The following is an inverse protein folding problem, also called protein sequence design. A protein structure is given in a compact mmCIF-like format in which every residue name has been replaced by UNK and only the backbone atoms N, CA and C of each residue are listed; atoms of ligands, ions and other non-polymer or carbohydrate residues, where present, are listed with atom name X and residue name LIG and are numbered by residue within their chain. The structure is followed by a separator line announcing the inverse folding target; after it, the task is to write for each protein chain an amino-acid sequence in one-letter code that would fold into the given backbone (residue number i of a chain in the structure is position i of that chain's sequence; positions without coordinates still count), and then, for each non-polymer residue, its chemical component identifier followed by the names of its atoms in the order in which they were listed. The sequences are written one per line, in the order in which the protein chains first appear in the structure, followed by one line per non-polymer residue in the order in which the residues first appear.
data_IF_706896849073
#
_entry.id   IF_706896849073
#
_cell.length_a   1.000
_cell.length_b   1.000
_cell.length_c   1.000
_cell.angle_alpha   90.00
_cell.angle_beta   90.00
_cell.angle_gamma   90.00
#
_symmetry.space_group_name_H-M   'P 1'
#
loop_
_entity.id
_entity.type
_entity.pdbx_description
1 polymer ?
#
# COMPACT_ATOMS: atom_id res chain seq x y z
N UNK A 1 -26.07 -45.18 3.84
CA UNK A 1 -25.26 -43.60 4.42
C UNK A 1 -25.25 -42.58 3.41
N UNK A 2 -26.18 -42.05 3.97
CA UNK A 2 -26.21 -40.96 3.65
C UNK A 2 -25.44 -39.96 4.11
N UNK A 3 -24.15 -39.61 3.25
CA UNK A 3 -23.29 -38.54 4.12
C UNK A 3 -23.84 -37.38 3.84
N UNK A 4 -24.09 -36.62 5.17
CA UNK A 4 -24.33 -34.97 5.58
C UNK A 4 -23.51 -34.38 5.26
N UNK A 5 -24.18 -33.56 3.49
CA UNK A 5 -24.24 -32.65 2.81
C UNK A 5 -24.41 -31.44 3.96
N UNK A 6 -24.42 -31.15 5.21
CA UNK A 6 -25.16 -30.47 5.78
C UNK A 6 -24.00 -29.23 6.35
N UNK A 7 -22.52 -29.79 6.10
CA UNK A 7 -21.28 -28.79 6.82
C UNK A 7 -20.80 -28.47 5.72
N UNK A 8 -21.37 -27.34 4.35
CA UNK A 8 -20.50 -26.09 3.64
C UNK A 8 -20.36 -25.20 5.00
N UNK A 9 -19.98 -26.05 5.94
CA UNK A 9 -20.50 -24.36 7.27
C UNK A 9 -19.41 -23.16 7.63
N UNK A 10 -18.81 -22.76 6.47
CA UNK A 10 -17.89 -21.32 7.35
C UNK A 10 -19.26 -20.47 7.94
N UNK A 11 -18.87 -20.46 9.26
CA UNK A 11 -19.45 -18.95 10.23
C UNK A 11 -18.04 -18.25 9.53
N UNK A 12 -18.70 -17.44 8.85
CA UNK A 12 -17.81 -16.23 8.64
C UNK A 12 -17.54 -15.40 9.73
N UNK A 13 -18.64 -15.55 10.08
CA UNK A 13 -18.77 -14.20 11.71
C UNK A 13 -17.43 -14.55 12.48
N UNK A 14 -18.14 -16.14 13.19
CA UNK A 14 -16.68 -16.71 13.65
C UNK A 14 -14.95 -16.55 13.10
N UNK A 15 -15.72 -16.78 11.89
CA UNK A 15 -13.82 -17.02 10.80
C UNK A 15 -13.50 -15.71 10.92
N UNK A 16 -13.81 -14.49 10.86
CA UNK A 16 -13.76 -13.45 10.91
C UNK A 16 -13.05 -12.74 12.55
N UNK A 17 -13.54 -13.52 13.18
CA UNK A 17 -13.33 -12.94 15.03
C UNK A 17 -11.82 -13.88 14.78
N UNK A 18 -11.86 -14.63 14.71
CA UNK A 18 -10.71 -15.96 14.83
C UNK A 18 -9.62 -14.90 13.88
N UNK A 19 -9.55 -14.61 12.72
CA UNK A 19 -8.69 -14.04 11.71
C UNK A 19 -8.23 -12.63 12.27
N UNK A 20 -9.51 -11.70 13.00
CA UNK A 20 -9.11 -10.02 13.85
C UNK A 20 -8.26 -10.79 15.07
N UNK A 21 -8.06 -11.75 15.55
CA UNK A 21 -7.07 -11.83 16.66
C UNK A 21 -5.47 -11.98 16.04
N UNK A 22 -5.40 -12.25 14.78
CA UNK A 22 -4.23 -12.96 14.18
C UNK A 22 -3.83 -11.11 13.68
N UNK A 23 -4.61 -10.09 13.57
CA UNK A 23 -4.05 -8.82 13.47
C UNK A 23 -2.50 -8.13 13.68
N UNK A 24 -1.52 -7.80 13.15
CA UNK A 24 -0.28 -7.64 13.22
C UNK A 24 0.35 -9.26 13.38
N UNK A 25 0.40 -9.97 13.29
CA UNK A 25 0.70 -11.38 13.54
C UNK A 25 0.79 -11.47 11.75
N UNK A 26 1.59 -11.47 11.23
CA UNK A 26 1.81 -11.32 9.46
C UNK A 26 2.21 -12.79 9.17
N UNK A 27 2.34 -13.64 9.81
CA UNK A 27 3.12 -14.84 9.54
C UNK A 27 1.90 -15.82 9.92
N UNK A 28 1.18 -15.54 11.02
CA UNK A 28 -0.36 -16.48 10.86
C UNK A 28 -1.53 -15.61 9.98
N UNK A 29 -1.01 -14.71 9.34
CA UNK A 29 -2.39 -13.99 8.13
C UNK A 29 -1.75 -14.36 7.04
N UNK A 30 -0.70 -14.59 6.89
CA UNK A 30 -0.19 -15.04 5.71
C UNK A 30 -0.61 -16.93 5.45
N UNK A 31 -0.01 -17.55 6.58
CA UNK A 31 -0.75 -19.09 6.64
C UNK A 31 -2.10 -19.08 6.81
N UNK A 32 -3.27 -18.11 7.29
CA UNK A 32 -4.64 -17.97 6.62
C UNK A 32 -4.75 -18.16 6.03
N UNK A 33 -4.33 -16.88 4.71
CA UNK A 33 -4.31 -16.97 3.04
C UNK A 33 -4.64 -18.04 2.59
N UNK A 34 -3.95 -19.47 2.92
CA UNK A 34 -3.61 -20.48 2.24
C UNK A 34 -4.25 -21.60 2.52
N UNK A 35 -5.16 -21.30 3.74
CA UNK A 35 -6.16 -22.26 3.91
C UNK A 35 -7.80 -22.24 2.69
N UNK A 36 -8.21 -21.55 2.54
CA UNK A 36 -9.57 -21.78 1.57
C UNK A 36 -9.87 -20.30 1.47
N UNK A 37 -10.54 -20.22 0.25
CA UNK A 37 -11.08 -18.73 -0.16
C UNK A 37 -11.61 -18.14 0.81
N UNK A 38 -12.27 -18.60 1.47
CA UNK A 38 -12.93 -17.45 2.36
C UNK A 38 -11.82 -16.86 3.40
N UNK A 39 -11.37 -17.67 3.89
CA UNK A 39 -10.28 -17.39 5.14
C UNK A 39 -9.23 -16.25 3.88
N UNK A 40 -8.51 -16.34 2.84
CA UNK A 40 -8.50 -15.47 2.02
C UNK A 40 -8.77 -14.12 2.10
N UNK A 41 -10.16 -13.96 1.64
CA UNK A 41 -10.77 -13.01 1.88
C UNK A 41 -10.45 -12.05 2.74
N UNK A 42 -10.57 -13.13 4.23
CA UNK A 42 -10.94 -12.33 5.58
C UNK A 42 -9.41 -11.75 5.94
N UNK A 43 -8.16 -12.37 5.38
CA UNK A 43 -6.72 -12.17 5.97
C UNK A 43 -6.26 -11.35 5.15
N UNK A 44 -6.44 -11.31 4.05
CA UNK A 44 -6.01 -10.23 3.19
C UNK A 44 -6.26 -8.41 3.08
N UNK A 45 -7.00 -8.21 3.35
CA UNK A 45 -7.17 -6.79 4.23
C UNK A 45 -6.68 -6.92 5.50
N UNK A 46 -6.53 -7.77 6.22
CA UNK A 46 -5.81 -7.27 7.56
C UNK A 46 -4.10 -7.38 7.04
N UNK A 47 -3.72 -8.52 6.33
CA UNK A 47 -2.25 -7.99 5.69
C UNK A 47 -1.88 -7.19 5.50
N UNK A 48 -2.75 -6.69 4.44
CA UNK A 48 -2.50 -4.85 3.93
C UNK A 48 -2.86 -4.01 4.18
N UNK A 49 -3.21 -3.71 5.39
CA UNK A 49 -3.33 -2.35 6.49
C UNK A 49 -2.45 -1.50 6.55
N UNK A 50 -0.89 -2.25 6.65
CA UNK A 50 0.30 -1.82 6.68
C UNK A 50 1.74 -2.38 6.21
N UNK A 51 1.31 -2.32 4.51
CA UNK A 51 2.80 -3.36 4.04
C UNK A 51 4.07 -2.85 4.38
N UNK A 52 3.79 -1.62 4.57
CA UNK A 52 5.23 -0.55 3.97
C UNK A 52 5.72 -0.78 5.53
N UNK A 53 5.30 -1.05 6.53
CA UNK A 53 5.60 -1.40 7.87
C UNK A 53 6.32 -3.17 8.18
N UNK A 54 5.15 -3.90 7.33
CA UNK A 54 5.64 -5.45 6.83
C UNK A 54 7.24 -5.68 6.24
N UNK A 55 7.17 -4.92 5.41
CA UNK A 55 8.36 -5.14 4.60
C UNK A 55 9.56 -4.85 5.19
N UNK A 56 9.58 -4.03 6.22
CA UNK A 56 10.91 -3.55 6.52
C UNK A 56 11.45 -4.87 7.51
N UNK A 57 10.72 -5.58 7.84
CA UNK A 57 10.52 -6.81 9.12
C UNK A 57 11.04 -8.20 7.66
N UNK A 58 10.34 -8.35 6.61
CA UNK A 58 10.40 -9.23 5.78
C UNK A 58 11.15 -9.12 4.72
N UNK A 59 12.05 -7.78 4.31
CA UNK A 59 12.89 -7.45 3.64
C UNK A 59 12.65 -7.66 1.79
N UNK A 60 10.80 -8.17 1.79
CA UNK A 60 9.96 -8.51 0.53
C UNK A 60 9.46 -6.42 0.30
N UNK A 61 9.86 -6.06 -1.18
CA UNK A 61 9.38 -4.96 -1.32
C UNK A 61 8.86 -5.28 -2.68
N UNK A 62 8.56 -6.21 -3.36
CA UNK A 62 7.68 -6.47 -4.42
C UNK A 62 6.38 -6.08 -4.51
N UNK A 63 5.72 -5.98 -3.52
CA UNK A 63 4.41 -5.46 -3.31
C UNK A 63 4.04 -4.10 -3.94
N UNK A 64 5.38 -2.95 -4.29
CA UNK A 64 5.22 -1.79 -5.09
C UNK A 64 4.97 -2.07 -6.91
N UNK A 65 5.42 -3.28 -7.07
CA UNK A 65 4.96 -3.81 -8.19
C UNK A 65 3.44 -4.49 -8.54
N UNK A 66 2.53 -4.54 -7.60
CA UNK A 66 1.56 -5.18 -6.98
C UNK A 66 0.70 -3.61 -7.23
N UNK A 67 0.82 -2.99 -6.36
CA UNK A 67 0.76 -1.13 -6.51
C UNK A 67 0.77 -0.69 -7.84
N UNK A 68 1.71 -0.87 -8.66
CA UNK A 68 1.88 0.16 -9.85
C UNK A 68 1.39 -0.79 -11.07
N UNK A 69 1.10 -2.11 -10.85
CA UNK A 69 0.51 -3.38 -11.42
C UNK A 69 -0.65 -2.44 -13.02
N UNK A 70 -1.83 -1.67 -12.21
CA UNK A 70 -2.75 -1.40 -13.42
C UNK A 70 -1.83 0.07 -13.18
N UNK A 71 -1.75 0.49 -12.92
CA UNK A 71 -1.30 1.93 -12.96
C UNK A 71 -0.38 2.23 -14.09
N UNK A 72 1.06 1.39 -14.18
CA UNK A 72 1.41 1.32 -15.42
C UNK A 72 0.90 0.17 -16.45
N UNK A 73 1.29 1.10 -17.82
CA UNK A 73 0.62 0.31 -19.09
C UNK A 73 2.13 -0.30 -19.65
N UNK A 74 2.35 -1.32 -20.44
CA UNK A 74 3.26 -1.80 -20.87
C UNK A 74 4.48 -1.31 -21.53
N UNK A 75 4.07 0.08 -21.94
CA UNK A 75 5.43 0.90 -22.28
C UNK A 75 6.23 1.26 -21.12
N UNK A 76 5.27 1.79 -19.93
CA UNK A 76 5.77 2.02 -18.75
C UNK A 76 6.58 1.07 -17.67
N UNK A 77 6.25 0.12 -17.85
CA UNK A 77 6.54 -1.53 -17.77
C UNK A 77 8.25 -2.09 -18.37
N UNK A 78 8.19 -1.88 -19.88
CA UNK A 78 9.32 -2.11 -20.76
C UNK A 78 10.40 -0.94 -20.46
N UNK A 79 10.15 0.62 -20.10
CA UNK A 79 10.59 1.63 -19.83
C UNK A 79 11.94 1.02 -18.45
N UNK A 80 11.03 0.59 -17.24
CA UNK A 80 11.46 0.09 -16.36
C UNK A 80 12.26 -1.05 -16.47
N UNK A 81 12.04 -1.62 -17.08
CA UNK A 81 12.98 -3.69 -17.35
C UNK A 81 14.52 -2.51 -18.06
N UNK A 82 14.04 -1.86 -18.56
CA UNK A 82 15.75 -1.41 -19.58
C UNK A 82 16.45 -0.82 -18.39
N UNK A 83 15.96 -0.27 -17.57
CA UNK A 83 16.54 0.29 -16.51
C UNK A 83 16.91 -0.35 -15.04
N UNK A 84 16.51 -1.67 -15.56
CA UNK A 84 17.33 -3.19 -14.14
C UNK A 84 15.84 -3.45 -13.29
N UNK A 85 14.59 -3.18 -14.10
CA UNK A 85 13.70 -3.06 -12.89
C UNK A 85 12.92 -4.49 -13.99
N UNK A 86 12.83 -5.54 -13.53
CA UNK A 86 12.66 -6.91 -14.67
C UNK A 86 11.00 -6.72 -14.59
N UNK A 87 10.49 -7.30 -15.65
CA UNK A 87 8.96 -6.79 -16.06
C UNK A 87 8.27 -8.53 -15.13
N UNK A 88 8.68 -9.37 -14.70
CA UNK A 88 8.36 -10.27 -14.52
C UNK A 88 7.90 -10.40 -12.85
N UNK A 89 8.72 -8.74 -12.49
CA UNK A 89 8.23 -8.52 -11.05
C UNK A 89 6.61 -7.96 -11.35
N UNK A 90 6.39 -7.15 -12.28
CA UNK A 90 4.83 -7.29 -12.58
C UNK A 90 4.03 -8.52 -12.19
N UNK A 91 2.77 -8.54 -11.65
CA UNK A 91 2.20 -9.57 -11.62
C UNK A 91 1.09 -9.54 -13.19
N UNK A 92 0.37 -10.55 -13.94
CA UNK A 92 -0.18 -10.38 -14.74
C UNK A 92 -1.31 -10.20 -14.35
N UNK A 93 -1.83 -10.11 -13.38
CA UNK A 93 -3.59 -9.86 -12.76
C UNK A 93 -3.43 -9.36 -11.32
N UNK A 94 -4.28 -8.78 -10.75
CA UNK A 94 -4.20 -8.95 -9.38
C UNK A 94 -6.26 -9.30 -8.93
N UNK A 95 -5.75 -9.95 -7.88
CA UNK A 95 -7.04 -10.89 -7.26
C UNK A 95 -8.02 -10.09 -6.52
N UNK A 96 -7.57 -8.49 -6.28
CA UNK A 96 -8.07 -8.05 -5.23
C UNK A 96 -7.13 -6.47 -5.32
N UNK A 97 -8.14 -5.25 -5.23
CA UNK A 97 -7.78 -4.08 -4.84
C UNK A 97 -6.72 -3.67 -3.74
N UNK A 98 -5.74 -4.12 -3.63
CA UNK A 98 -5.13 -3.45 -2.31
C UNK A 98 -4.73 -2.40 -2.16
N UNK A 99 -4.56 -1.71 -2.57
CA UNK A 99 -4.15 -0.02 -2.17
C UNK A 99 -5.80 0.37 -1.55
N UNK A 100 -6.72 -0.07 -2.02
CA UNK A 100 -7.90 0.20 -0.82
C UNK A 100 -8.12 -0.62 0.48
N UNK A 101 -7.01 -1.53 0.92
CA UNK A 101 -7.01 -1.84 2.27
C UNK A 101 -5.97 -0.98 3.11
N UNK A 102 -5.59 -0.08 2.72
CA UNK A 102 -4.21 0.46 3.83
C UNK A 102 -5.08 1.30 4.43
N UNK A 103 -4.28 1.00 5.88
CA UNK A 103 -4.80 1.99 7.13
C UNK A 103 -3.85 2.37 8.05
N UNK A 104 -2.69 2.71 7.24
CA UNK A 104 -2.10 3.11 8.09
C UNK A 104 -0.88 3.49 6.77
N UNK A 105 -0.33 4.90 6.54
CA UNK A 105 0.50 5.26 5.30
C UNK A 105 1.45 6.70 6.30
N UNK A 106 2.63 5.70 6.23
CA UNK A 106 4.08 6.82 6.37
C UNK A 106 4.55 6.88 5.53
N UNK A 107 4.95 8.56 4.81
CA UNK A 107 5.51 8.87 3.60
C UNK A 107 6.84 8.50 3.43
N UNK A 108 7.52 8.87 5.10
CA UNK A 108 9.08 8.09 4.56
C UNK A 108 9.00 6.68 4.74
N UNK A 109 7.95 5.89 5.09
CA UNK A 109 8.41 4.51 5.34
C UNK A 109 8.15 3.93 3.50
N UNK A 110 7.04 4.79 2.60
CA UNK A 110 7.11 4.71 1.52
C UNK A 110 8.58 5.07 0.61
N UNK A 111 9.10 5.85 1.23
CA UNK A 111 10.10 6.69 0.49
C UNK A 111 11.05 5.31 0.52
N UNK A 112 11.57 4.92 2.08
CA UNK A 112 12.56 3.58 2.12
C UNK A 112 12.26 2.21 1.53
N UNK A 113 10.81 2.05 1.40
CA UNK A 113 10.23 0.87 0.49
C UNK A 113 10.74 1.15 -1.17
N UNK A 114 10.43 2.50 -1.88
CA UNK A 114 11.45 2.49 -2.88
C UNK A 114 12.32 1.92 -2.71
N UNK A 115 13.43 2.63 -2.37
CA UNK A 115 14.92 2.48 -2.19
C UNK A 115 15.26 1.18 -2.13
N UNK A 116 14.60 0.39 -1.24
CA UNK A 116 14.82 -0.71 -1.30
C UNK A 116 14.35 -1.91 -1.74
N UNK A 117 13.00 -1.75 -2.86
CA UNK A 117 12.98 -2.39 -3.80
C UNK A 117 13.61 -2.15 -5.06
N UNK A 118 14.27 -0.84 -5.56
CA UNK A 118 15.40 -0.81 -6.38
C UNK A 118 16.81 -1.62 -5.92
N UNK A 119 17.36 -1.34 -4.61
CA UNK A 119 18.42 -2.26 -4.16
C UNK A 119 18.47 -3.64 -4.44
N UNK A 120 16.72 -4.10 -3.95
CA UNK A 120 16.73 -5.80 -4.01
C UNK A 120 16.57 -6.37 -5.41
N UNK A 121 16.38 -5.34 -6.12
CA UNK A 121 16.12 -5.50 -7.71
C UNK A 121 17.66 -5.14 -8.23
N UNK A 122 18.65 -4.79 -7.62
CA UNK A 122 20.20 -4.43 -8.26
C UNK A 122 19.96 -3.65 -9.41
N UNK A 123 19.09 -2.49 -9.12
CA UNK A 123 18.82 -1.03 -10.26
C UNK A 123 19.89 -0.23 -9.78
N UNK A 124 20.52 0.37 -10.74
CA UNK A 124 21.33 1.25 -10.22
C UNK A 124 20.45 3.47 -10.95
N UNK A 125 19.58 2.95 -10.98
CA UNK A 125 19.05 3.78 -11.55
C UNK A 125 17.69 4.67 -10.42
N UNK A 126 17.97 4.60 -9.39
CA UNK A 126 17.13 4.98 -8.38
C UNK A 126 16.77 6.18 -8.41
N UNK A 127 18.22 7.22 -8.66
CA UNK A 127 17.82 8.71 -8.51
C UNK A 127 16.85 9.09 -10.11
N UNK A 128 17.47 8.12 -10.98
CA UNK A 128 16.02 8.66 -12.68
C UNK A 128 14.39 8.19 -12.20
N UNK A 129 14.17 7.49 -11.40
CA UNK A 129 13.14 6.34 -11.73
C UNK A 129 12.13 7.04 -10.02
N UNK A 130 13.18 7.72 -8.84
CA UNK A 130 11.93 7.64 -7.89
C UNK A 130 11.08 8.73 -7.81
N UNK A 131 11.58 9.52 -8.28
CA UNK A 131 10.28 10.46 -8.55
C UNK A 131 8.95 9.86 -8.87
N UNK A 132 9.15 9.36 -9.99
CA UNK A 132 7.88 8.86 -11.02
C UNK A 132 7.30 7.57 -10.20
N UNK A 133 8.02 6.62 -9.49
CA UNK A 133 7.66 5.68 -8.50
C UNK A 133 6.69 5.86 -7.53
N UNK A 134 7.76 7.27 -6.55
CA UNK A 134 7.01 7.62 -5.56
C UNK A 134 5.70 8.36 -5.52
N UNK A 135 5.52 9.34 -6.83
CA UNK A 135 4.19 10.38 -7.00
C UNK A 135 3.31 9.04 -7.65
N UNK A 136 3.43 7.92 -8.22
CA UNK A 136 2.67 7.15 -8.81
C UNK A 136 2.18 6.19 -7.69
N UNK A 137 2.84 5.71 -6.74
CA UNK A 137 2.75 4.99 -5.67
C UNK A 137 1.71 5.45 -5.12
N UNK A 138 1.67 6.90 -4.50
CA UNK A 138 0.89 7.94 -3.87
C UNK A 138 -0.07 7.86 -4.48
N UNK A 139 -0.24 8.29 -5.92
CA UNK A 139 -1.53 8.34 -6.62
C UNK A 139 -2.07 7.26 -6.64
N UNK A 140 -1.64 6.10 -6.73
CA UNK A 140 -2.31 5.10 -6.99
C UNK A 140 -3.02 4.80 -5.01
N UNK A 141 -2.69 4.91 -4.50
CA UNK A 141 -3.09 4.70 -3.05
C UNK A 141 -4.28 5.90 -2.87
N UNK A 142 -3.83 7.03 -2.98
CA UNK A 142 -5.05 8.34 -3.12
C UNK A 142 -5.78 8.09 -3.77
N UNK A 143 -6.07 7.90 -5.15
CA UNK A 143 -7.29 7.30 -5.96
C UNK A 143 -8.05 6.39 -5.51
N UNK A 144 -7.85 5.29 -4.76
CA UNK A 144 -8.29 4.48 -4.49
C UNK A 144 -9.36 4.18 -2.69
N UNK A 145 -9.07 5.44 -2.37
CA UNK A 145 -9.97 5.91 -1.37
C UNK A 145 -9.53 5.27 -0.13
N UNK A 146 -8.72 4.85 0.14
CA UNK A 146 -7.80 3.97 1.18
C UNK A 146 -8.71 5.04 2.56
N UNK A 147 -9.39 3.87 3.35
CA UNK A 147 -9.79 4.33 4.38
C UNK A 147 -8.44 4.42 5.37
N UNK A 148 -7.60 5.26 5.38
CA UNK A 148 -7.13 5.49 6.28
C UNK A 148 -7.31 5.88 7.68
N UNK A 149 -6.58 5.75 8.98
CA UNK A 149 -6.46 5.63 9.75
C UNK A 149 -5.38 6.23 10.69
N UNK A 150 -3.67 6.36 10.03
CA UNK A 150 -3.30 6.82 10.34
C UNK A 150 -1.97 7.14 9.12
N UNK A 151 -1.81 8.39 9.17
CA UNK A 151 -1.18 9.27 8.42
C UNK A 151 0.14 9.82 8.69
N UNK A 152 0.87 9.49 8.59
CA UNK A 152 2.21 9.91 9.10
C UNK A 152 2.94 11.18 7.76
N UNK A 153 2.90 12.32 7.52
CA UNK A 153 3.16 13.07 6.52
C UNK A 153 4.46 14.34 6.71
N UNK A 154 5.85 14.05 6.19
CA UNK A 154 6.69 14.88 6.47
C UNK A 154 7.35 15.42 5.29
N UNK A 155 7.67 16.51 4.99
CA UNK A 155 7.90 17.23 3.89
C UNK A 155 9.26 16.96 3.59
N UNK A 156 9.85 16.85 2.35
CA UNK A 156 11.72 16.89 2.46
C UNK A 156 12.24 17.66 1.09
N UNK A 157 11.06 17.79 0.01
CA UNK A 157 11.13 18.46 -0.99
C UNK A 157 9.72 18.81 -1.90
N UNK A 158 10.45 19.05 -3.09
CA UNK A 158 9.31 19.52 -4.18
C UNK A 158 8.19 18.29 -4.63
N UNK A 159 8.87 17.20 -4.31
CA UNK A 159 7.80 16.07 -5.29
C UNK A 159 6.82 16.21 -3.59
N UNK A 160 6.64 16.54 -2.60
CA UNK A 160 5.53 16.75 -1.44
C UNK A 160 4.23 17.47 -1.84
N UNK A 161 5.06 18.57 -2.39
CA UNK A 161 4.34 19.79 -2.96
C UNK A 161 3.31 19.65 -3.64
N UNK A 162 3.77 18.03 -4.87
CA UNK A 162 2.68 17.52 -5.58
C UNK A 162 1.43 16.81 -4.98
N UNK A 163 2.32 15.99 -3.89
CA UNK A 163 1.31 15.06 -3.24
C UNK A 163 0.07 15.47 -2.19
N UNK A 164 0.53 17.47 -1.63
CA UNK A 164 -0.29 17.72 -1.00
C UNK A 164 -1.19 18.24 -1.55
N UNK A 165 -1.30 18.64 -3.20
CA UNK A 165 -2.46 19.01 -3.89
C UNK A 165 -3.24 18.33 -4.23
N UNK A 166 -2.52 16.45 -4.66
CA UNK A 166 -2.92 15.19 -5.06
C UNK A 166 -4.45 14.93 -3.72
N UNK A 167 -3.67 15.50 -2.39
CA UNK A 167 -4.49 14.90 -1.15
C UNK A 167 -5.58 15.86 -1.41
N UNK A 168 -5.52 17.35 -1.07
CA UNK A 168 -6.39 18.29 -1.32
C UNK A 168 -7.88 17.82 -2.37
N UNK A 169 -7.19 17.24 -3.42
CA UNK A 169 -7.49 16.93 -4.50
C UNK A 169 -8.87 16.01 -4.28
N UNK A 170 -8.84 14.59 -3.05
CA UNK A 170 -9.49 13.96 -2.93
C UNK A 170 -9.44 13.66 -1.30
N UNK A 171 -10.41 14.50 -0.98
CA UNK A 171 -11.05 14.30 0.83
C UNK A 171 -11.11 13.52 1.28
N UNK A 172 -11.90 12.43 0.42
CA UNK A 172 -12.33 11.22 0.98
C UNK A 172 -11.07 10.39 1.67
N UNK A 173 -9.79 10.59 0.96
CA UNK A 173 -8.36 10.09 1.49
C UNK A 173 -8.66 9.88 3.37
N UNK A 174 -8.61 11.50 3.76
CA UNK A 174 -8.19 12.07 4.94
C UNK A 174 -9.36 11.76 6.32
N UNK A 175 -10.81 11.47 5.31
CA UNK A 175 -11.96 11.56 6.13
C UNK A 175 -11.93 10.74 7.63
N UNK A 176 -11.29 9.20 7.54
CA UNK A 176 -11.13 8.68 8.94
C UNK A 176 -9.60 8.63 9.62
N UNK A 177 -8.86 9.62 9.37
CA UNK A 177 -7.90 9.25 9.90
C UNK A 177 -7.71 9.87 11.32
N UNK A 178 -7.39 8.83 12.45
CA UNK A 178 -7.38 9.47 13.67
C UNK A 178 -6.23 9.72 14.42
N UNK A 179 -5.10 9.25 13.49
CA UNK A 179 -3.89 9.23 13.86
C UNK A 179 -3.11 10.14 12.83
N UNK A 180 -2.50 11.57 13.13
CA UNK A 180 -2.06 12.60 12.46
C UNK A 180 -0.83 12.90 12.53
N UNK A 181 0.10 12.68 12.30
CA UNK A 181 2.01 13.07 12.12
C UNK A 181 2.00 14.17 11.18
N UNK A 182 2.14 15.10 11.23
CA UNK A 182 2.88 16.05 10.14
C UNK A 182 4.12 16.98 10.93
N UNK A 183 5.51 16.82 9.86
CA UNK A 183 6.70 17.59 10.48
C UNK A 183 7.30 18.23 8.96
N UNK A 184 7.41 19.40 9.10
CA UNK A 184 7.46 19.95 7.99
C UNK A 184 9.19 21.04 8.02
N UNK A 185 9.94 20.77 6.68
CA UNK A 185 10.76 22.30 6.43
C UNK A 185 10.56 23.32 5.89
N UNK A 186 10.81 24.15 6.93
CA UNK A 186 10.73 25.87 6.99
C UNK A 186 10.45 26.11 5.76
N UNK A 187 11.11 25.49 4.62
CA UNK A 187 11.04 26.13 3.04
C UNK A 187 9.63 25.82 2.33
N UNK A 188 9.06 24.72 3.23
CA UNK A 188 7.29 24.50 2.27
C UNK A 188 6.30 25.23 3.34
N UNK A 189 5.61 25.34 1.58
CA UNK A 189 4.27 26.46 1.82
C UNK A 189 3.31 25.44 2.97
N UNK A 190 3.50 26.40 4.05
CA UNK A 190 2.42 26.13 5.37
C UNK A 190 0.97 26.16 5.00
N UNK A 191 1.17 27.12 3.93
CA UNK A 191 -0.66 27.76 4.21
C UNK A 191 -1.62 26.70 3.06
N UNK A 192 -1.02 26.37 2.38
CA UNK A 192 -1.66 24.81 1.38
C UNK A 192 -2.25 23.75 2.37
N UNK A 193 -1.63 23.52 3.69
CA UNK A 193 -1.22 22.15 3.79
C UNK A 193 -2.54 22.46 4.90
N UNK A 194 -2.83 23.45 5.68
CA UNK A 194 -3.89 23.98 6.80
C UNK A 194 -5.38 23.35 5.68
N UNK A 195 -5.38 23.47 4.48
CA UNK A 195 -6.81 23.27 3.75
C UNK A 195 -6.65 22.02 3.57
N UNK A 196 -5.74 21.02 4.49
CA UNK A 196 -6.54 19.65 3.97
C UNK A 196 -7.27 19.29 5.19
N UNK A 197 -7.06 20.49 6.58
CA UNK A 197 -7.31 19.59 7.67
C UNK A 197 -8.78 20.56 8.90
N UNK A 198 -8.58 21.90 7.52
CA UNK A 198 -9.91 22.73 7.70
C UNK A 198 -11.55 22.15 6.88
N UNK A 199 -11.63 20.66 7.89
CA UNK A 199 -13.23 20.48 7.60
C UNK A 199 -14.04 19.95 9.12
#
# INVERSE_FOLDING_TARGET
MTCLKIFSGELPELSYEIIKYFQNDYKTLHSSILINRSWCRLAIPLLWENPFLICKYSRKYDFIAIYLHDHFNDKDKLILNRFGINNDVFPSNTLFNYPSFIKSLSVQQVRSSIIYWFTNNKSEYIDTFFGLIYVSLLEVIIKNEACLHTFEFFTYGKLDYFIIKLILKYPNFTHNIRNLELGFDANAGFTDLLKIFTF
#
